data_IF_337762916448
#
_entry.id   IF_337762916448
#
_cell.length_a   1.000
_cell.length_b   1.000
_cell.length_c   1.000
_cell.angle_alpha   90.00
_cell.angle_beta   90.00
_cell.angle_gamma   90.00
#
_symmetry.space_group_name_H-M   'P 1'
#
loop_
_entity.id
_entity.type
_entity.pdbx_description
1 polymer ?
#
# COMPACT_ATOMS: atom_id res chain seq x y z
N UNK A 1 38.50 -20.48 -37.66
CA UNK A 1 37.39 -21.67 -37.30
C UNK A 1 36.54 -20.72 -36.46
N UNK A 2 35.72 -20.24 -36.78
CA UNK A 2 34.74 -19.17 -36.26
C UNK A 2 33.41 -19.81 -35.53
N UNK A 3 33.88 -20.30 -34.18
CA UNK A 3 32.68 -21.03 -33.24
C UNK A 3 31.43 -20.24 -32.51
N UNK A 4 30.34 -20.46 -33.46
CA UNK A 4 29.01 -20.42 -33.21
C UNK A 4 28.37 -20.67 -32.01
N UNK A 5 28.24 -20.17 -30.69
CA UNK A 5 27.73 -20.04 -29.76
C UNK A 5 26.23 -20.27 -30.44
N UNK A 6 25.92 -21.48 -29.39
CA UNK A 6 24.38 -22.08 -29.67
C UNK A 6 23.37 -20.91 -28.44
N UNK A 7 22.63 -20.38 -28.76
CA UNK A 7 21.43 -19.64 -28.48
C UNK A 7 20.36 -20.84 -27.68
N UNK A 8 20.80 -21.09 -26.36
CA UNK A 8 19.74 -21.73 -25.42
C UNK A 8 18.69 -20.86 -25.43
N UNK A 9 17.42 -21.08 -25.68
CA UNK A 9 16.13 -20.39 -25.40
C UNK A 9 15.52 -21.25 -23.95
N UNK A 10 16.18 -20.31 -23.12
CA UNK A 10 15.21 -20.34 -21.78
C UNK A 10 14.07 -20.04 -21.76
N UNK A 11 13.48 -21.03 -21.02
CA UNK A 11 11.82 -20.51 -21.35
C UNK A 11 11.53 -19.93 -20.39
N UNK A 12 10.85 -18.68 -20.54
CA UNK A 12 10.23 -17.80 -19.28
C UNK A 12 8.88 -18.74 -18.83
N UNK A 13 8.65 -18.47 -17.74
CA UNK A 13 7.47 -18.37 -16.95
C UNK A 13 6.62 -17.74 -17.40
N UNK A 14 5.43 -17.82 -18.67
CA UNK A 14 4.28 -17.44 -18.79
C UNK A 14 3.66 -16.14 -17.35
N UNK A 15 3.84 -15.28 -17.18
CA UNK A 15 2.88 -14.56 -16.20
C UNK A 15 1.90 -13.89 -17.36
N UNK A 16 0.97 -14.71 -17.87
CA UNK A 16 -0.10 -14.07 -18.81
C UNK A 16 -0.49 -12.47 -18.32
N UNK A 17 -0.03 -12.05 -19.08
CA UNK A 17 -0.56 -10.61 -19.32
C UNK A 17 -2.24 -10.21 -19.58
N UNK A 18 -3.02 -11.24 -19.54
CA UNK A 18 -4.19 -11.27 -19.91
C UNK A 18 -4.91 -9.86 -19.45
N UNK A 19 -4.72 -8.86 -20.61
CA UNK A 19 -5.50 -7.34 -20.91
C UNK A 19 -7.13 -7.81 -19.98
N UNK A 20 -7.36 -7.60 -18.60
CA UNK A 20 -8.35 -7.48 -18.26
C UNK A 20 -9.70 -7.03 -19.45
N UNK A 21 -10.19 -7.49 -20.08
CA UNK A 21 -11.51 -7.03 -20.72
C UNK A 21 -12.52 -6.88 -20.04
N UNK A 22 -12.80 -5.16 -19.48
CA UNK A 22 -13.86 -4.82 -18.32
C UNK A 22 -15.07 -5.12 -19.10
N UNK A 23 -15.62 -6.70 -18.89
CA UNK A 23 -16.63 -7.07 -18.96
C UNK A 23 -17.83 -6.44 -18.23
N UNK A 24 -18.36 -4.92 -18.84
CA UNK A 24 -19.29 -4.29 -17.81
C UNK A 24 -20.52 -5.00 -17.74
N UNK A 25 -20.64 -5.92 -17.69
CA UNK A 25 -21.90 -6.88 -17.69
C UNK A 25 -22.48 -7.63 -16.62
N UNK A 26 -21.38 -8.09 -15.97
CA UNK A 26 -22.28 -9.11 -14.81
C UNK A 26 -22.06 -8.70 -13.20
N UNK A 27 -23.66 -8.25 -13.14
CA UNK A 27 -23.93 -8.13 -11.96
C UNK A 27 -23.21 -8.50 -10.53
N UNK A 28 -22.25 -7.58 -9.86
CA UNK A 28 -21.73 -8.43 -8.75
C UNK A 28 -22.36 -9.10 -8.10
N UNK A 29 -22.28 -10.95 -7.45
CA UNK A 29 -22.95 -11.22 -6.94
C UNK A 29 -22.11 -10.98 -5.87
N UNK A 30 -21.01 -10.70 -5.20
CA UNK A 30 -19.76 -10.51 -4.84
C UNK A 30 -19.73 -10.65 -3.13
N UNK A 31 -20.27 -11.57 -2.42
CA UNK A 31 -19.73 -11.37 -1.18
C UNK A 31 -18.33 -11.18 -1.10
N UNK A 32 -17.13 -11.24 -2.17
CA UNK A 32 -16.10 -10.87 -1.84
C UNK A 32 -15.84 -9.36 -2.09
N UNK A 33 -14.61 -8.99 -0.84
CA UNK A 33 -13.83 -7.90 -0.19
C UNK A 33 -12.61 -7.57 -1.96
N UNK A 34 -12.97 -6.44 -1.90
CA UNK A 34 -12.05 -5.96 -3.05
C UNK A 34 -11.36 -4.76 -2.88
N UNK A 35 -10.08 -5.26 -2.76
CA UNK A 35 -8.96 -4.78 -2.21
C UNK A 35 -7.93 -4.50 -2.80
N UNK A 36 -7.41 -2.59 -3.51
CA UNK A 36 -6.73 -2.36 -3.87
C UNK A 36 -4.92 -2.16 -2.60
N UNK A 37 -4.29 -2.36 -3.25
CA UNK A 37 -2.89 -2.34 -2.63
C UNK A 37 -2.07 -1.94 -3.02
N UNK A 38 -1.04 -0.46 -2.41
CA UNK A 38 -0.09 0.63 -3.54
C UNK A 38 0.79 0.14 -3.29
N UNK A 39 1.69 -0.26 -4.01
CA UNK A 39 3.29 -0.81 -3.22
C UNK A 39 3.05 -2.22 -2.95
N UNK A 40 4.18 -2.93 -3.39
CA UNK A 40 4.65 -4.02 -3.43
C UNK A 40 6.04 -4.18 -2.86
N UNK A 41 5.80 -3.76 -1.74
CA UNK A 41 7.04 -3.33 -0.58
C UNK A 41 6.48 -4.70 0.55
N UNK A 42 7.37 -4.46 1.51
CA UNK A 42 7.06 -5.24 2.75
C UNK A 42 5.87 -5.15 3.54
N UNK A 43 5.33 -4.12 3.36
CA UNK A 43 3.81 -3.63 4.08
C UNK A 43 2.78 -4.44 3.18
N UNK A 44 2.96 -4.31 2.00
CA UNK A 44 1.84 -4.33 0.83
C UNK A 44 1.89 -6.20 0.22
N UNK A 45 3.36 -6.32 0.58
CA UNK A 45 3.28 -8.19 0.49
C UNK A 45 2.73 -8.97 1.94
N UNK A 46 3.16 -8.53 2.81
CA UNK A 46 3.07 -8.87 3.52
C UNK A 46 1.16 -8.67 4.28
N UNK A 47 0.28 -7.91 4.14
CA UNK A 47 -0.87 -7.78 3.53
C UNK A 47 -1.23 -8.95 2.67
N UNK A 48 -1.20 -8.75 1.74
CA UNK A 48 -1.60 -9.43 0.05
C UNK A 48 -1.17 -10.90 1.17
N UNK A 49 -0.08 -11.32 1.75
CA UNK A 49 -0.22 -12.63 2.29
C UNK A 49 -1.26 -12.85 3.00
N UNK A 50 -1.49 -12.08 4.11
CA UNK A 50 -2.44 -12.16 5.35
C UNK A 50 -3.67 -12.40 5.01
N UNK A 51 -4.28 -11.63 3.32
CA UNK A 51 -5.45 -11.77 3.32
C UNK A 51 -5.39 -12.77 2.50
N UNK A 52 -4.35 -13.28 2.14
CA UNK A 52 -4.72 -14.74 0.93
C UNK A 52 -4.62 -15.54 1.90
N UNK A 53 -3.92 -15.65 3.20
CA UNK A 53 -4.28 -16.98 4.05
C UNK A 53 -5.11 -17.03 4.98
N UNK A 54 -5.42 -15.89 5.48
CA UNK A 54 -7.01 -15.86 6.16
C UNK A 54 -8.34 -15.95 5.93
N UNK A 55 -8.34 -15.28 4.50
CA UNK A 55 -9.78 -15.52 3.95
C UNK A 55 -10.50 -16.47 3.46
N UNK A 56 -11.49 -16.90 3.78
CA UNK A 56 -11.93 -18.07 3.67
C UNK A 56 -12.38 -18.07 2.50
N UNK A 57 -12.59 -19.29 1.27
CA UNK A 57 -12.66 -19.57 0.17
C UNK A 57 -12.64 -18.83 -1.12
N UNK A 58 -12.16 -17.92 -0.34
CA UNK A 58 -11.51 -16.72 -1.51
C UNK A 58 -12.05 -15.40 -1.64
N UNK A 59 -13.01 -15.56 -0.13
CA UNK A 59 -13.72 -13.88 -0.13
C UNK A 59 -13.20 -12.51 -0.04
N UNK A 60 -12.05 -12.60 -0.24
CA UNK A 60 -11.05 -11.55 -1.38
C UNK A 60 -10.17 -11.39 -2.04
N UNK A 61 -10.27 -10.82 -2.93
CA UNK A 61 -10.06 -9.90 -4.30
C UNK A 61 -8.40 -9.04 -3.36
N UNK A 62 -7.32 -9.41 -3.86
CA UNK A 62 -6.32 -8.45 -4.19
C UNK A 62 -5.15 -8.01 -5.08
N UNK A 63 -5.45 -6.87 -5.67
CA UNK A 63 -4.66 -6.03 -6.59
C UNK A 63 -3.30 -5.13 -6.18
N UNK A 64 -2.55 -5.62 -6.34
CA UNK A 64 -1.00 -4.61 -6.14
C UNK A 64 -0.87 -4.23 -7.18
N UNK A 65 -0.67 -2.51 -6.63
CA UNK A 65 -0.28 -1.90 -7.87
C UNK A 65 1.17 -1.41 -7.53
N UNK A 66 2.30 -1.64 -8.46
CA UNK A 66 3.74 -1.39 -8.54
C UNK A 66 3.98 -0.77 -9.22
N UNK A 67 5.03 0.20 -8.60
CA UNK A 67 5.49 1.24 -10.12
C UNK A 67 6.64 0.91 -10.36
N UNK A 68 7.51 0.07 -9.80
CA UNK A 68 8.70 -0.74 -10.55
C UNK A 68 8.66 -1.72 -11.71
N UNK A 69 8.96 -2.05 -12.31
CA UNK A 69 9.03 -3.23 -13.11
C UNK A 69 8.84 -4.58 -12.09
N UNK A 70 8.71 -6.00 -13.01
CA UNK A 70 8.88 -7.50 -12.55
C UNK A 70 10.20 -7.53 -12.03
N UNK A 71 10.42 -8.30 -10.80
CA UNK A 71 11.88 -8.66 -10.59
C UNK A 71 12.06 -9.60 -12.18
N UNK A 72 13.30 -9.15 -12.44
CA UNK A 72 14.10 -10.03 -13.38
C UNK A 72 14.83 -11.16 -13.04
N UNK A 73 15.20 -11.99 -13.66
CA UNK A 73 15.79 -13.45 -13.11
C UNK A 73 17.14 -12.80 -12.93
N UNK A 74 17.76 -11.86 -13.38
CA UNK A 74 19.23 -11.59 -13.25
C UNK A 74 19.74 -10.21 -12.21
N UNK A 75 18.22 -9.57 -11.60
CA UNK A 75 18.36 -8.99 -10.49
C UNK A 75 18.58 -7.54 -10.38
N UNK A 76 18.22 -7.61 -11.78
CA UNK A 76 18.52 -6.09 -12.08
C UNK A 76 17.56 -4.77 -11.71
N UNK A 77 18.02 -3.97 -11.38
CA UNK A 77 16.95 -3.25 -10.15
C UNK A 77 16.36 -3.68 -8.98
N UNK A 78 17.41 -4.79 -8.37
CA UNK A 78 16.73 -5.46 -7.15
C UNK A 78 17.27 -4.35 -5.59
N UNK A 79 16.87 -4.90 -4.93
CA UNK A 79 17.07 -4.21 -3.69
C UNK A 79 18.25 -4.80 -3.01
N UNK A 80 19.37 -4.53 -2.79
CA UNK A 80 20.46 -5.42 -2.35
C UNK A 80 20.75 -4.47 -0.58
N UNK A 81 21.46 -5.37 -0.29
CA UNK A 81 21.89 -4.96 1.22
C UNK A 81 20.57 -5.70 2.82
N UNK A 82 20.97 -5.85 3.23
CA UNK A 82 20.68 -6.49 4.64
C UNK A 82 19.37 -5.45 5.32
N UNK A 83 18.58 -6.40 5.72
CA UNK A 83 17.56 -5.95 6.77
C UNK A 83 16.94 -6.58 8.01
N UNK A 84 17.01 -5.52 8.96
CA UNK A 84 17.00 -6.12 10.49
C UNK A 84 15.32 -6.00 10.51
N UNK A 85 14.42 -7.35 10.76
CA UNK A 85 13.35 -7.77 11.15
C UNK A 85 12.76 -8.81 12.12
N UNK A 86 13.30 -8.68 13.14
CA UNK A 86 12.89 -9.62 14.36
C UNK A 86 12.08 -10.33 15.18
N UNK A 87 11.14 -9.63 14.70
CA UNK A 87 9.65 -9.77 14.91
C UNK A 87 9.15 -10.96 13.51
N UNK A 88 9.50 -10.30 12.49
CA UNK A 88 8.75 -11.20 11.22
C UNK A 88 8.85 -12.59 11.31
N UNK A 89 9.76 -13.35 11.79
CA UNK A 89 9.42 -14.67 12.10
C UNK A 89 8.22 -15.28 12.68
N UNK A 90 7.79 -14.05 13.74
CA UNK A 90 6.26 -14.75 14.48
C UNK A 90 5.95 -14.38 13.77
N UNK A 91 5.33 -13.25 13.09
CA UNK A 91 4.01 -12.24 12.32
C UNK A 91 4.12 -13.24 11.18
N UNK A 92 5.35 -14.03 10.27
CA UNK A 92 5.07 -14.75 9.12
C UNK A 92 4.24 -15.99 9.58
N UNK A 93 4.69 -16.49 10.59
CA UNK A 93 4.28 -17.77 11.40
C UNK A 93 2.82 -17.72 11.53
N UNK A 94 2.29 -16.55 12.17
CA UNK A 94 0.85 -16.04 12.67
C UNK A 94 0.01 -15.89 11.27
N UNK A 95 0.63 -15.89 10.44
CA UNK A 95 -0.25 -16.01 8.99
C UNK A 95 -0.24 -17.13 8.35
N UNK A 96 0.62 -18.23 8.78
CA UNK A 96 0.70 -19.74 8.20
C UNK A 96 2.04 -19.58 6.93
N UNK A 97 2.94 -18.51 7.42
CA UNK A 97 3.92 -17.60 6.02
C UNK A 97 5.29 -19.06 6.60
N UNK A 98 5.03 -19.63 7.85
CA UNK A 98 5.98 -19.98 8.24
C UNK A 98 7.20 -21.25 7.50
N UNK A 99 6.95 -21.95 6.22
CA UNK A 99 7.93 -22.20 5.40
C UNK A 99 8.39 -21.03 4.59
N UNK A 100 7.36 -20.01 4.10
CA UNK A 100 8.42 -18.94 3.19
C UNK A 100 9.44 -17.84 4.34
N UNK A 101 9.17 -18.06 5.43
CA UNK A 101 10.38 -17.46 6.37
C UNK A 101 11.79 -18.07 6.33
N UNK A 102 11.50 -20.04 6.83
CA UNK A 102 12.23 -20.20 7.31
C UNK A 102 13.31 -20.74 5.19
N UNK A 103 12.78 -20.77 4.12
CA UNK A 103 13.14 -20.54 3.27
C UNK A 103 14.26 -19.24 2.77
N UNK A 104 13.50 -18.15 3.30
CA UNK A 104 14.48 -16.66 3.51
C UNK A 104 15.54 -16.55 3.89
N UNK A 105 15.56 -17.26 5.31
CA UNK A 105 16.73 -17.59 6.27
C UNK A 105 17.77 -18.24 5.40
N UNK A 106 17.35 -19.47 5.11
CA UNK A 106 18.19 -20.71 3.69
C UNK A 106 18.95 -19.86 2.84
N UNK A 107 17.64 -19.18 1.96
CA UNK A 107 18.10 -18.61 0.87
C UNK A 107 19.26 -17.58 1.11
N UNK A 108 19.14 -16.47 2.51
CA UNK A 108 19.64 -15.47 2.67
C UNK A 108 21.32 -16.10 3.39
N UNK A 109 21.08 -17.49 3.53
CA UNK A 109 22.80 -18.07 4.08
C UNK A 109 23.37 -17.48 5.62
N UNK A 110 21.85 -16.83 6.31
CA UNK A 110 21.91 -16.16 7.41
C UNK A 110 22.81 -17.44 8.48
N UNK A 111 23.84 -16.24 9.16
CA UNK A 111 24.51 -17.09 10.37
C UNK A 111 23.53 -16.74 11.37
N UNK A 112 23.85 -18.02 12.78
CA UNK A 112 22.84 -18.08 13.78
C UNK A 112 23.23 -16.62 14.43
N UNK A 113 24.03 -16.07 13.94
CA UNK A 113 24.16 -14.76 14.94
C UNK A 113 23.21 -13.86 13.94
N UNK A 114 23.15 -13.89 12.69
CA UNK A 114 22.75 -12.75 12.19
C UNK A 114 20.90 -13.10 12.00
N UNK A 115 20.73 -14.60 12.19
CA UNK A 115 19.62 -14.73 12.80
C UNK A 115 18.83 -13.95 14.01
N UNK A 116 19.27 -14.85 15.23
CA UNK A 116 18.98 -13.94 16.44
C UNK A 116 19.23 -12.62 16.19
N UNK A 117 19.68 -11.63 15.27
CA UNK A 117 19.50 -10.43 15.53
C UNK A 117 18.48 -9.89 14.94
N UNK A 118 17.85 -10.68 13.83
CA UNK A 118 16.73 -10.27 13.03
C UNK A 118 17.79 -9.70 11.61
N UNK A 119 18.73 -10.07 11.38
CA UNK A 119 19.46 -9.69 10.31
C UNK A 119 19.36 -10.75 8.94
N UNK A 120 18.45 -9.79 7.49
CA UNK A 120 18.18 -10.81 6.74
C UNK A 120 18.92 -10.06 5.61
N UNK A 121 18.97 -10.54 4.43
CA UNK A 121 19.34 -10.10 2.98
C UNK A 121 17.62 -9.12 2.47
N UNK A 122 17.52 -8.19 1.76
CA UNK A 122 16.12 -7.82 1.51
C UNK A 122 15.60 -8.73 0.58
N UNK A 123 16.72 -8.95 -0.61
CA UNK A 123 16.01 -10.10 -1.40
C UNK A 123 15.84 -11.49 -1.17
N UNK A 124 16.08 -12.24 -0.20
CA UNK A 124 15.49 -12.78 0.74
C UNK A 124 14.06 -12.74 0.78
N UNK A 125 13.73 -11.49 2.02
CA UNK A 125 12.65 -11.46 2.16
C UNK A 125 11.67 -11.07 1.26
N UNK A 126 11.68 -10.36 0.73
CA UNK A 126 10.79 -9.69 -0.75
C UNK A 126 10.73 -11.53 -1.47
N UNK A 127 11.57 -11.95 -1.89
CA UNK A 127 11.02 -12.99 -2.88
C UNK A 127 10.43 -14.16 -1.78
N UNK A 128 10.47 -14.45 -0.66
CA UNK A 128 9.38 -15.36 0.52
C UNK A 128 7.94 -14.18 0.32
N UNK A 129 8.32 -13.18 0.32
CA UNK A 129 6.93 -12.59 0.46
C UNK A 129 5.69 -12.40 -0.66
N UNK A 130 6.50 -12.06 -2.03
CA UNK A 130 6.13 -12.58 -3.38
C UNK A 130 5.51 -14.07 -3.23
N UNK A 131 6.30 -15.12 -2.86
CA UNK A 131 6.07 -16.24 -3.21
C UNK A 131 4.87 -16.28 -2.61
N UNK A 132 5.13 -16.49 -1.11
CA UNK A 132 3.88 -16.47 -0.37
C UNK A 132 2.42 -15.55 -1.04
N UNK A 133 2.30 -14.48 -1.54
CA UNK A 133 1.23 -13.73 -2.08
C UNK A 133 0.94 -14.12 -3.25
N UNK A 134 1.73 -14.97 -4.14
CA UNK A 134 1.78 -15.34 -5.27
C UNK A 134 1.03 -17.11 -5.18
N UNK A 135 1.63 -17.75 -3.87
CA UNK A 135 1.02 -18.82 -4.03
C UNK A 135 1.32 -20.09 -4.72
N UNK A 136 0.31 -20.84 -5.03
CA UNK A 136 -0.96 -21.55 -5.53
C UNK A 136 -1.56 -22.14 -3.87
N UNK A 137 -2.44 -21.72 -2.86
CA UNK A 137 -3.43 -22.63 -2.50
C UNK A 137 -4.63 -23.11 -2.86
N UNK A 138 -4.94 -23.93 -2.36
CA UNK A 138 -6.63 -24.20 -2.58
C UNK A 138 -7.60 -23.57 -2.85
N UNK A 139 -7.47 -22.89 -1.76
CA UNK A 139 -8.18 -21.19 -1.78
C UNK A 139 -8.24 -20.29 -2.76
N UNK A 140 -9.56 -19.79 -3.66
CA UNK A 140 -9.71 -19.14 -4.47
C UNK A 140 -9.05 -17.74 -4.52
N UNK A 141 -8.59 -17.46 -3.14
CA UNK A 141 -7.97 -15.99 -2.98
C UNK A 141 -7.32 -15.32 -4.19
N UNK A 142 -7.30 -14.52 -4.95
CA UNK A 142 -7.11 -14.25 -6.08
C UNK A 142 -6.10 -12.39 -5.39
N UNK A 143 -4.87 -13.07 -5.97
CA UNK A 143 -4.17 -12.20 -5.65
C UNK A 143 -2.84 -11.52 -7.00
N UNK A 144 -3.51 -10.15 -7.56
CA UNK A 144 -2.74 -10.05 -8.69
C UNK A 144 -1.99 -8.71 -8.50
N UNK A 145 -0.62 -9.09 -9.24
CA UNK A 145 0.30 -8.22 -9.25
C UNK A 145 0.63 -6.96 -10.41
N UNK A 146 0.35 -6.59 -10.54
CA UNK A 146 0.28 -5.07 -11.89
C UNK A 146 1.23 -3.91 -11.85
N UNK A 147 2.88 -4.67 -12.39
CA UNK A 147 3.86 -4.19 -12.56
C UNK A 147 3.57 -2.72 -13.74
N UNK A 148 4.65 -1.89 -13.43
CA UNK A 148 4.77 -1.13 -14.18
C UNK A 148 3.73 0.21 -14.08
N UNK A 149 2.62 0.20 -13.26
CA UNK A 149 1.54 0.68 -12.63
C UNK A 149 2.11 1.68 -11.31
N UNK A 150 2.19 3.10 -12.05
CA UNK A 150 2.15 4.11 -11.32
C UNK A 150 0.61 5.20 -10.68
N UNK A 151 0.19 4.59 -9.45
CA UNK A 151 -1.32 5.51 -9.32
C UNK A 151 -1.02 6.57 -8.88
N UNK A 152 -1.64 7.28 -9.16
CA UNK A 152 -1.62 8.93 -9.06
C UNK A 152 -2.54 9.59 -8.33
N UNK A 153 -3.50 8.68 -8.81
CA UNK A 153 -5.32 9.33 -7.64
C UNK A 153 -5.52 8.13 -7.33
N UNK A 154 -6.40 8.86 -6.88
CA UNK A 154 -8.36 7.76 -6.29
C UNK A 154 -9.04 9.08 -6.07
N UNK A 155 -10.23 7.84 -6.86
CA UNK A 155 -11.58 8.82 -6.97
C UNK A 155 -12.63 7.89 -6.68
N UNK A 156 -13.73 8.64 -5.83
CA UNK A 156 -14.76 7.82 -6.13
C UNK A 156 -15.70 7.67 -7.11
N UNK A 157 -16.58 6.11 -7.41
CA UNK A 157 -17.38 7.22 -8.27
C UNK A 157 -18.68 7.65 -7.83
N UNK A 158 -18.98 8.71 -8.54
CA UNK A 158 -19.84 9.65 -8.15
C UNK A 158 -21.25 8.64 -7.82
N UNK A 159 -21.20 7.79 -8.89
CA UNK A 159 -23.20 6.89 -9.19
C UNK A 159 -22.64 5.44 -8.16
N UNK A 160 -22.27 5.08 -7.54
CA UNK A 160 -21.63 4.38 -6.72
C UNK A 160 -22.05 4.76 -5.49
N UNK A 161 -23.34 4.12 -5.01
CA UNK A 161 -23.58 4.84 -3.28
C UNK A 161 -22.74 3.60 -2.45
N UNK A 162 -22.09 2.83 -2.56
CA UNK A 162 -21.43 2.20 -1.87
C UNK A 162 -20.16 2.60 -1.55
N UNK A 163 -19.67 4.07 -2.62
CA UNK A 163 -18.78 4.52 -2.50
C UNK A 163 -17.02 3.71 -2.22
N UNK A 164 -17.35 3.17 -3.68
CA UNK A 164 -16.22 2.90 -3.76
C UNK A 164 -14.73 3.16 -4.72
N UNK A 165 -13.84 2.96 -4.78
CA UNK A 165 -12.40 3.49 -5.18
C UNK A 165 -12.37 3.01 -6.22
N UNK A 166 -11.45 4.21 -6.98
CA UNK A 166 -11.15 3.37 -8.10
C UNK A 166 -9.46 4.32 -8.30
N UNK A 167 -8.80 3.11 -8.37
CA UNK A 167 -7.31 3.92 -8.81
C UNK A 167 -6.42 4.45 -10.25
N UNK A 168 -6.21 5.39 -10.01
CA UNK A 168 -6.05 6.65 -11.67
C UNK A 168 -4.70 5.70 -11.68
N UNK A 169 -4.20 5.61 -12.89
CA UNK A 169 -3.26 4.55 -13.15
C UNK A 169 -2.40 5.27 -14.26
N UNK A 170 -0.95 5.61 -14.53
CA UNK A 170 0.08 5.81 -15.56
C UNK A 170 0.82 4.51 -15.71
N UNK A 171 1.15 4.21 -16.77
CA UNK A 171 2.44 3.48 -16.98
C UNK A 171 3.65 4.38 -17.05
N UNK A 172 5.10 3.28 -16.04
CA UNK A 172 6.10 4.24 -15.62
C UNK A 172 6.68 4.77 -17.23
N UNK A 173 6.78 4.06 -18.36
CA UNK A 173 6.98 4.62 -19.42
C UNK A 173 7.00 6.33 -19.73
N UNK A 174 5.53 6.46 -19.35
CA UNK A 174 5.26 8.08 -19.87
C UNK A 174 6.28 8.70 -18.39
N UNK A 175 6.54 8.14 -17.41
CA UNK A 175 7.29 9.03 -16.28
C UNK A 175 9.17 9.32 -16.93
N UNK A 176 9.57 8.77 -17.76
CA UNK A 176 10.94 8.30 -17.45
C UNK A 176 11.69 9.16 -18.56
N UNK A 177 10.26 9.81 -19.96
CA UNK A 177 11.09 10.50 -20.94
C UNK A 177 11.04 12.02 -20.42
N UNK A 178 11.07 12.56 -19.04
CA UNK A 178 11.15 14.12 -18.70
C UNK A 178 10.12 15.23 -19.10
N UNK A 179 9.07 14.51 -19.79
CA UNK A 179 8.18 15.37 -21.13
C UNK A 179 7.14 15.96 -20.06
N UNK A 180 7.08 16.69 -19.10
CA UNK A 180 6.25 17.09 -18.51
C UNK A 180 4.91 18.15 -19.56
N UNK A 181 4.73 17.40 -20.80
CA UNK A 181 4.39 17.61 -21.55
C UNK A 181 2.89 18.71 -20.84
N UNK A 182 2.09 19.25 -21.50
CA UNK A 182 0.60 19.97 -21.20
C UNK A 182 -0.16 19.02 -20.90
N UNK A 183 -1.06 19.14 -19.43
CA UNK A 183 -2.01 18.36 -18.88
C UNK A 183 -2.37 17.15 -19.58
N UNK A 184 -3.66 17.55 -21.01
CA UNK A 184 -3.93 16.84 -22.17
C UNK A 184 -3.14 15.86 -22.76
N UNK A 185 -1.76 15.45 -22.58
CA UNK A 185 -1.10 14.57 -23.35
C UNK A 185 -1.06 13.09 -22.53
N UNK A 186 -1.73 13.79 -21.39
CA UNK A 186 -1.78 12.44 -20.41
C UNK A 186 -2.86 11.54 -20.14
N UNK A 187 -4.22 12.50 -20.34
CA UNK A 187 -5.30 11.91 -20.29
C UNK A 187 -5.89 10.73 -21.37
N UNK A 188 -4.56 10.41 -22.49
CA UNK A 188 -4.89 9.37 -23.73
C UNK A 188 -4.32 8.03 -22.78
N UNK A 189 -3.82 8.18 -21.50
CA UNK A 189 -2.98 6.48 -21.00
C UNK A 189 -3.45 6.20 -19.49
N UNK A 190 -4.54 7.17 -19.00
CA UNK A 190 -5.14 7.01 -17.55
C UNK A 190 -5.81 5.43 -18.00
N UNK A 191 -5.22 4.61 -17.23
CA UNK A 191 -6.29 3.52 -16.87
C UNK A 191 -6.70 3.65 -15.40
N UNK A 192 -7.95 3.26 -15.41
CA UNK A 192 -8.52 3.31 -14.01
C UNK A 192 -9.21 1.81 -13.91
N UNK A 193 -8.70 1.63 -12.57
CA UNK A 193 -8.63 -0.19 -12.04
C UNK A 193 -9.49 0.68 -10.42
N UNK A 194 -10.84 -0.84 -10.63
CA UNK A 194 -11.97 -0.72 -9.44
C UNK A 194 -13.15 -1.57 -10.58
N UNK A 195 -13.90 -1.17 -9.53
CA UNK A 195 -14.36 -0.59 -8.05
C UNK A 195 -13.94 -1.36 -6.82
N UNK A 196 -13.13 -0.99 -6.22
CA UNK A 196 -12.50 -1.16 -4.86
C UNK A 196 -13.36 -1.27 -3.39
N UNK A 197 -13.50 -2.01 -2.73
CA UNK A 197 -13.81 -1.34 -1.58
C UNK A 197 -12.89 -0.58 -0.59
N UNK A 198 -11.73 -1.35 -0.71
CA UNK A 198 -10.63 -1.08 0.10
C UNK A 198 -9.77 -0.55 -0.78
N UNK A 199 -8.76 0.98 -0.33
CA UNK A 199 -7.56 1.19 -0.79
C UNK A 199 -6.43 1.25 0.18
N UNK A 200 -5.02 0.57 -0.12
CA UNK A 200 -4.37 0.47 0.93
C UNK A 200 -3.27 1.36 0.65
N UNK A 201 -2.26 1.93 1.15
CA UNK A 201 -0.90 2.99 1.21
C UNK A 201 0.02 2.09 1.31
N UNK A 202 0.71 1.18 0.50
CA UNK A 202 1.81 0.75 0.95
C UNK A 202 3.18 1.03 0.00
N UNK A 203 3.33 2.69 -0.62
CA UNK A 203 4.35 3.31 -1.50
C UNK A 203 5.04 3.43 -0.97
N UNK A 204 5.59 3.57 0.62
CA UNK A 204 6.56 3.73 1.79
C UNK A 204 6.66 5.42 1.62
N UNK A 205 7.62 5.81 1.85
CA UNK A 205 8.11 6.95 2.29
C UNK A 205 7.56 8.47 1.25
N UNK A 206 7.23 8.11 0.15
CA UNK A 206 6.58 8.83 -1.25
C UNK A 206 5.34 9.12 -1.22
N UNK A 207 4.72 7.93 -0.31
CA UNK A 207 3.41 7.75 -0.46
C UNK A 207 2.62 8.77 -1.12
N UNK A 208 1.67 8.39 -2.45
CA UNK A 208 0.98 9.18 -3.09
C UNK A 208 -0.15 9.26 -2.10
N UNK A 209 -0.81 8.42 -1.76
CA UNK A 209 -2.45 8.16 -0.86
C UNK A 209 -2.00 8.96 0.02
N UNK A 210 -1.02 9.06 0.71
CA UNK A 210 -0.45 9.81 2.26
C UNK A 210 -0.57 11.35 2.02
N UNK A 211 0.14 11.65 1.02
CA UNK A 211 0.14 13.04 0.15
C UNK A 211 -1.18 13.66 0.01
N UNK A 212 -2.29 12.93 -0.91
CA UNK A 212 -3.44 13.40 -1.12
C UNK A 212 -3.77 13.56 -0.16
N UNK A 213 -4.71 12.78 0.99
CA UNK A 213 -4.86 13.16 2.35
C UNK A 213 -4.41 13.66 2.59
N UNK A 214 -3.42 14.35 3.17
CA UNK A 214 -2.63 15.52 3.71
C UNK A 214 -2.42 16.61 2.99
N UNK A 215 -2.15 16.62 1.95
CA UNK A 215 -2.71 18.38 0.83
C UNK A 215 -4.01 18.86 0.36
N UNK A 216 -4.89 17.86 1.21
CA UNK A 216 -6.63 18.25 1.08
C UNK A 216 -6.60 19.27 2.09
N UNK A 217 -6.02 20.09 2.71
CA UNK A 217 -6.10 21.32 3.32
C UNK A 217 -5.65 22.46 2.61
N UNK A 218 -5.69 22.55 1.57
CA UNK A 218 -5.37 23.47 0.78
C UNK A 218 -5.52 23.49 -0.96
N UNK A 219 -6.62 22.81 -1.47
CA UNK A 219 -7.32 22.58 -2.79
C UNK A 219 -8.51 21.89 -2.81
N UNK A 220 -9.58 22.61 -1.81
CA UNK A 220 -10.76 22.34 -2.14
C UNK A 220 -11.92 22.79 -3.77
N UNK A 221 -10.46 22.98 -4.43
CA UNK A 221 -11.25 23.35 -6.24
C UNK A 221 -10.83 22.14 -7.01
N UNK A 222 -10.47 21.10 -6.56
CA UNK A 222 -9.92 20.20 -7.61
C UNK A 222 -11.06 18.80 -7.46
N UNK A 223 -11.77 19.04 -7.10
CA UNK A 223 -13.39 18.07 -7.11
C UNK A 223 -12.98 16.26 -6.52
N UNK A 224 -11.65 16.30 -5.87
CA UNK A 224 -10.92 15.13 -5.12
C UNK A 224 -12.06 15.15 -3.64
N UNK A 225 -12.64 15.99 -3.48
CA UNK A 225 -14.12 16.16 -1.89
C UNK A 225 -14.64 14.75 -1.70
N UNK A 226 -14.82 14.31 -3.32
CA UNK A 226 -16.01 12.85 -2.68
C UNK A 226 -15.22 11.65 -2.84
N UNK A 227 -13.81 11.82 -2.24
CA UNK A 227 -12.79 10.72 -1.93
C UNK A 227 -13.79 10.08 -0.45
N UNK A 228 -13.96 8.77 0.31
CA UNK A 228 -14.32 8.32 1.20
C UNK A 228 -13.18 7.71 1.46
N UNK A 229 -12.53 8.68 2.27
CA UNK A 229 -11.18 8.63 3.30
C UNK A 229 -11.17 7.75 4.48
N UNK A 230 -12.27 7.12 4.92
CA UNK A 230 -12.64 6.04 5.22
C UNK A 230 -12.12 4.43 4.82
N UNK A 231 -12.41 4.53 3.62
CA UNK A 231 -11.99 3.68 3.03
C UNK A 231 -10.34 3.13 2.82
N UNK A 232 -9.53 4.21 2.91
CA UNK A 232 -8.53 4.36 2.45
C UNK A 232 -7.62 4.27 3.79
N UNK A 233 -6.86 2.62 3.46
CA UNK A 233 -5.56 2.75 4.75
C UNK A 233 -4.14 3.13 4.38
N UNK A 234 -3.32 3.23 5.36
CA UNK A 234 -1.96 3.29 5.45
C UNK A 234 -1.37 2.53 6.28
N UNK A 235 -0.14 1.92 5.74
CA UNK A 235 0.63 1.18 6.50
C UNK A 235 1.79 1.18 5.72
N UNK A 236 2.98 0.59 7.49
CA UNK A 236 4.36 0.79 6.84
C UNK A 236 4.62 2.10 6.95
N UNK A 237 5.69 2.69 5.67
CA UNK A 237 6.58 4.08 5.61
C UNK A 237 5.39 4.80 5.10
N UNK A 238 4.32 4.22 4.41
CA UNK A 238 3.31 4.82 4.20
C UNK A 238 2.27 5.80 5.07
N UNK A 239 1.98 5.30 6.53
CA UNK A 239 1.48 5.58 8.07
C UNK A 239 2.18 6.37 8.60
N UNK A 240 3.95 5.95 8.77
CA UNK A 240 4.61 6.59 9.69
C UNK A 240 5.54 7.85 9.48
N UNK A 241 5.66 8.34 8.56
CA UNK A 241 6.50 9.68 8.35
C UNK A 241 6.04 10.75 8.92
N UNK A 242 4.80 10.87 8.89
CA UNK A 242 4.35 12.42 9.41
C UNK A 242 4.38 11.75 11.13
N UNK A 243 4.49 11.03 11.15
CA UNK A 243 4.27 11.06 12.91
C UNK A 243 5.79 11.14 13.67
N UNK A 244 6.49 10.97 12.41
CA UNK A 244 7.93 10.53 12.85
C UNK A 244 9.18 11.11 12.65
N UNK A 245 8.77 12.52 12.03
CA UNK A 245 10.10 13.23 11.43
C UNK A 245 10.67 13.92 12.08
N UNK A 246 10.70 13.84 13.24
CA UNK A 246 12.13 14.42 14.58
C UNK A 246 12.92 13.59 14.82
N UNK A 247 12.79 12.02 14.24
CA UNK A 247 14.06 11.16 14.49
C UNK A 247 15.16 10.27 13.19
N UNK A 248 14.79 11.45 12.45
CA UNK A 248 15.90 11.99 11.10
C UNK A 248 16.17 10.74 10.62
N UNK A 249 14.39 9.06 10.85
CA UNK A 249 14.85 8.25 10.06
C UNK A 249 15.31 7.04 11.28
N UNK A 250 16.00 7.47 11.86
CA UNK A 250 16.64 6.67 13.01
C UNK A 250 15.82 5.13 13.12
N UNK A 251 14.77 5.04 13.85
CA UNK A 251 13.83 3.95 13.62
C UNK A 251 13.50 3.19 12.17
N UNK A 252 13.05 3.92 11.46
CA UNK A 252 13.13 3.66 10.07
C UNK A 252 13.84 2.77 9.81
N UNK A 253 15.32 2.67 10.03
CA UNK A 253 16.51 2.80 9.41
C UNK A 253 16.64 1.19 10.53
N UNK A 254 16.00 1.04 11.73
CA UNK A 254 16.41 0.00 12.41
C UNK A 254 15.31 -1.16 12.19
N UNK A 255 14.09 -0.71 12.50
CA UNK A 255 12.82 -1.47 12.62
C UNK A 255 11.95 -0.84 11.30
N UNK A 256 11.85 -0.16 10.23
CA UNK A 256 10.97 0.38 9.71
C UNK A 256 9.89 -1.20 8.98
N UNK A 257 10.88 -1.52 8.65
CA UNK A 257 10.64 -3.20 7.73
C UNK A 257 9.85 -4.00 8.86
N UNK A 258 10.39 -4.21 9.93
CA UNK A 258 9.66 -5.29 10.80
C UNK A 258 8.04 -4.42 10.89
N UNK A 259 7.84 -3.26 11.21
CA UNK A 259 6.66 -2.60 11.81
C UNK A 259 5.89 -2.45 10.53
N UNK A 260 6.43 -2.40 9.32
CA UNK A 260 5.95 -2.61 8.04
C UNK A 260 5.01 -3.74 7.99
N UNK A 261 6.17 -4.91 8.02
CA UNK A 261 5.69 -6.27 8.19
C UNK A 261 4.12 -6.33 8.97
N UNK A 262 4.46 -5.73 10.28
CA UNK A 262 2.97 -6.24 11.70
C UNK A 262 2.00 -5.38 11.09
N UNK A 263 2.16 -4.39 10.41
CA UNK A 263 0.91 -3.17 9.78
C UNK A 263 0.42 -3.97 8.88
N UNK A 264 0.66 -4.32 8.10
CA UNK A 264 0.34 -5.34 6.92
C UNK A 264 -0.14 -6.49 7.82
N UNK A 265 0.55 -7.32 8.61
CA UNK A 265 -0.43 -8.41 9.04
C UNK A 265 -1.80 -7.80 10.09
N UNK A 266 -1.69 -7.19 10.82
CA UNK A 266 -2.39 -6.68 11.44
C UNK A 266 -3.38 -5.82 10.71
N UNK A 267 -3.30 -5.68 9.53
CA UNK A 267 -4.45 -4.97 8.68
C UNK A 267 -5.23 -6.13 8.43
N UNK A 268 -4.40 -7.12 7.08
CA UNK A 268 -4.93 -8.42 7.03
C UNK A 268 -5.56 -8.99 8.17
N UNK A 269 -5.19 -9.64 8.97
CA UNK A 269 -6.47 -10.08 9.89
C UNK A 269 -7.53 -9.40 10.09
N UNK A 270 -7.24 -7.65 10.37
CA UNK A 270 -8.85 -6.82 10.80
C UNK A 270 -9.83 -7.09 9.49
N UNK A 271 -9.35 -6.89 8.23
CA UNK A 271 -9.70 -7.19 7.00
C UNK A 271 -10.53 -8.58 6.85
N UNK A 272 -9.79 -9.89 7.33
CA UNK A 272 -10.18 -10.88 7.07
C UNK A 272 -11.64 -11.42 8.21
N UNK A 273 -11.75 -11.05 9.31
CA UNK A 273 -11.97 -10.62 10.49
C UNK A 273 -12.99 -10.37 10.30
N UNK A 274 -13.53 -8.80 9.50
CA UNK A 274 -14.17 -8.32 8.91
C UNK A 274 -15.70 -9.13 8.06
N UNK A 275 -14.49 -9.72 6.58
CA UNK A 275 -15.14 -10.63 5.59
C UNK A 275 -15.67 -11.93 6.65
N UNK A 276 -15.22 -12.66 7.39
CA UNK A 276 -15.58 -13.75 8.15
C UNK A 276 -17.03 -13.27 8.94
N UNK A 277 -17.09 -11.90 9.69
CA UNK A 277 -18.17 -11.58 10.06
C UNK A 277 -19.74 -11.13 9.06
N UNK A 278 -19.34 -10.92 8.04
CA UNK A 278 -20.26 -10.61 6.98
C UNK A 278 -20.49 -11.97 6.92
N UNK A 279 -20.22 -13.29 6.41
CA UNK A 279 -20.17 -14.72 5.90
C UNK A 279 -21.11 -15.61 6.93
N UNK A 280 -20.90 -14.82 8.38
CA UNK A 280 -21.69 -15.31 9.25
C UNK A 280 -23.23 -14.85 9.41
N UNK A 281 -23.21 -13.83 9.56
CA UNK A 281 -24.44 -12.65 9.44
C UNK A 281 -25.03 -12.89 7.84
N UNK A 282 -24.74 -12.97 6.94
CA UNK A 282 -25.68 -13.16 5.84
C UNK A 282 -26.10 -14.77 4.65
N UNK A 283 -26.85 -15.22 6.34
CA UNK A 283 -27.71 -16.46 5.78
C UNK A 283 -28.71 -16.33 5.28
N UNK A 284 -28.61 -15.78 3.98
CA UNK A 284 -29.79 -16.42 3.33
C UNK A 284 -30.93 -15.45 3.03
N UNK A 285 -31.35 -14.79 4.03
CA UNK A 285 -32.49 -13.90 4.18
C UNK A 285 -32.73 -12.79 3.93
N UNK A 286 -31.82 -11.64 4.33
CA UNK A 286 -32.00 -10.15 4.79
C UNK A 286 -30.85 -9.58 3.40
N UNK A 287 -31.11 -8.30 3.07
CA UNK A 287 -30.27 -7.91 2.04
C UNK A 287 -28.80 -7.47 2.98
N UNK A 288 -27.93 -7.26 2.98
CA UNK A 288 -26.99 -6.34 3.60
C UNK A 288 -27.06 -4.87 3.58
N UNK A 289 -27.14 -4.41 4.97
CA UNK A 289 -27.60 -3.15 5.00
C UNK A 289 -26.39 -1.94 4.71
N UNK A 290 -26.80 -1.36 4.19
CA UNK A 290 -26.19 -0.06 3.44
C UNK A 290 -25.70 0.87 5.20
N UNK A 291 -24.73 1.76 4.92
CA UNK A 291 -23.35 1.27 3.63
C UNK A 291 -22.26 0.65 4.26
N UNK A 292 -21.50 -0.08 3.32
CA UNK A 292 -20.09 -0.83 4.15
C UNK A 292 -19.09 -0.27 4.56
N UNK A 293 -19.35 -0.20 6.56
CA UNK A 293 -18.41 0.91 7.07
C UNK A 293 -17.25 -0.26 7.56
N UNK A 294 -16.30 -0.64 7.23
CA UNK A 294 -14.64 -1.15 7.50
C UNK A 294 -14.17 -0.42 8.50
N UNK A 295 -14.39 -0.68 9.82
CA UNK A 295 -13.33 -0.23 10.88
C UNK A 295 -11.87 -0.51 10.06
N UNK A 296 -11.71 0.38 9.90
CA UNK A 296 -9.78 0.23 9.60
C UNK A 296 -8.93 1.08 10.43
N UNK A 297 -9.26 1.36 11.59
CA UNK A 297 -9.01 1.88 13.22
C UNK A 297 -7.56 2.73 12.85
N UNK A 298 -6.46 2.03 13.23
CA UNK A 298 -5.23 3.02 13.52
C UNK A 298 -5.06 2.81 11.90
N UNK A 299 -5.58 2.30 11.02
CA UNK A 299 -4.55 2.39 9.70
C UNK A 299 -5.22 3.70 8.58
N UNK A 300 -6.76 3.82 9.08
CA UNK A 300 -7.63 5.13 8.87
C UNK A 300 -7.22 6.25 8.53
N UNK A 301 -6.88 6.48 7.56
CA UNK A 301 -6.29 7.57 6.19
C UNK A 301 -6.65 8.60 6.86
N UNK A 302 -8.33 9.00 7.33
CA UNK A 302 -9.30 10.29 7.16
C UNK A 302 -8.73 10.30 8.98
N UNK A 303 -8.73 9.21 10.06
CA UNK A 303 -8.00 9.69 11.17
C UNK A 303 -6.81 10.18 11.49
N UNK A 304 -5.80 9.67 10.65
CA UNK A 304 -4.70 10.80 10.54
C UNK A 304 -4.62 11.97 10.30
N UNK A 305 -5.13 12.19 9.02
CA UNK A 305 -5.28 13.27 8.83
C UNK A 305 -6.24 14.38 9.80
N UNK A 306 -6.97 13.83 10.25
CA UNK A 306 -8.04 14.83 11.81
C UNK A 306 -6.76 15.23 13.14
N UNK A 307 -5.65 13.95 12.89
CA UNK A 307 -4.33 14.27 14.09
C UNK A 307 -4.07 15.21 13.73
N UNK A 308 -3.02 15.14 12.44
CA UNK A 308 -2.66 16.35 11.72
C UNK A 308 -2.97 17.39 11.40
N UNK A 309 -4.19 17.40 11.22
CA UNK A 309 -4.98 19.17 11.38
C UNK A 309 -5.03 19.56 12.77
N UNK A 310 -5.06 18.98 13.56
CA UNK A 310 -4.78 18.95 15.16
C UNK A 310 -3.74 19.64 15.35
N UNK A 311 -2.77 18.82 14.87
CA UNK A 311 -1.64 19.20 15.20
C UNK A 311 -1.18 20.55 14.82
N UNK A 312 -1.15 20.72 12.94
CA UNK A 312 -0.97 21.89 12.43
C UNK A 312 -1.66 23.39 12.85
N UNK A 313 -3.03 23.40 13.58
CA UNK A 313 -3.60 23.96 13.93
C UNK A 313 -3.05 24.90 15.31
N UNK A 314 -2.77 23.72 16.61
CA UNK A 314 -1.86 23.98 17.64
C UNK A 314 -0.92 24.90 17.47
N UNK A 315 0.27 24.32 16.46
CA UNK A 315 1.17 24.89 15.74
C UNK A 315 1.23 26.21 15.09
N UNK A 316 0.21 26.21 14.35
CA UNK A 316 -0.13 27.83 13.78
C UNK A 316 -0.95 28.70 14.86
N UNK A 317 -1.16 28.43 15.67
CA UNK A 317 -1.91 29.15 17.17
C UNK A 317 -0.63 29.57 17.59
N UNK A 318 -0.15 28.62 17.82
CA UNK A 318 1.74 29.07 18.90
C UNK A 318 2.50 30.52 17.67
N UNK A 319 2.88 30.08 16.55
CA UNK A 319 3.58 30.68 15.94
C UNK A 319 2.60 31.90 15.87
N UNK A 320 1.41 32.35 15.19
CA UNK A 320 0.68 33.34 15.72
C UNK A 320 0.66 33.97 17.07
N UNK A 321 0.96 33.74 17.99
CA UNK A 321 1.02 34.28 19.27
C UNK A 321 1.96 34.82 19.23
N UNK A 322 3.43 34.11 19.22
CA UNK A 322 4.68 34.59 19.12
C UNK A 322 4.86 36.03 18.31
N UNK A 323 4.21 35.70 17.19
CA UNK A 323 4.25 37.18 15.93
C UNK A 323 3.67 38.21 16.55
N UNK A 324 2.36 37.64 16.80
CA UNK A 324 1.08 38.96 17.67
C UNK A 324 2.32 39.56 19.01
N UNK A 325 2.79 38.45 19.79
CA UNK A 325 3.77 39.09 20.52
C UNK A 325 5.02 40.30 20.54
N UNK A 326 5.66 39.56 19.11
CA UNK A 326 6.46 40.55 18.84
C UNK A 326 6.07 41.75 18.25
N UNK A 327 5.35 41.29 17.46
CA UNK A 327 4.74 42.87 17.25
C UNK A 327 3.91 44.03 18.33
N UNK A 328 3.50 43.36 18.93
CA UNK A 328 2.66 44.36 20.56
C UNK A 328 3.85 44.94 20.89
N UNK A 329 5.32 44.28 20.95
CA UNK A 329 6.31 44.68 21.66
C UNK A 329 6.91 45.66 20.66
N UNK A 330 7.09 46.04 19.54
CA UNK A 330 7.60 46.69 18.71
C UNK A 330 6.69 47.93 18.66
N UNK A 331 5.32 48.02 18.80
CA UNK A 331 4.47 48.78 18.88
C UNK A 331 4.41 49.69 20.07
N UNK A 332 4.48 49.03 21.18
CA UNK A 332 4.88 49.31 22.77
C UNK A 332 6.35 50.23 22.88
N UNK A 333 7.43 50.60 22.04
CA UNK A 333 9.01 50.57 22.10
C UNK A 333 8.33 51.79 21.26
N UNK A 334 7.93 52.32 20.23
CA UNK A 334 7.20 53.19 19.14
C UNK A 334 6.52 54.00 20.09
N UNK A 335 5.76 53.91 20.53
CA UNK A 335 4.72 54.75 21.18
C UNK A 335 5.57 55.51 22.92
N UNK A 336 6.51 54.90 22.64
CA UNK A 336 7.59 55.60 24.36
C UNK A 336 8.59 56.70 24.08
N UNK A 337 8.98 56.80 22.46
CA UNK A 337 9.35 57.66 22.18
C UNK A 337 9.03 58.61 21.77
#
# INVERSE_FOLDING_TARGET
KRTMSKQESAAQPRLDTHAVSNDAGSTPSSTQLSVAIVGCGYAGLALACALRQMSPHGAVDATIFEAAGAPTRDGDGEVVGDIRVPSAGSEFRSVGMGRQWDEALRVGRCTKEAEARGDLPRRALLSALRDGAASSGNNAASTRVLYKRTVIGIRSDSNDWHGRLECVVVPRHMRASGVCGPRKTFESSLETYGPFDVVVGADGVLSVLRKMCCTLTFFERTGVDDVDWRRVALIGDALWVQDRWWDFGVRRIRRGADEAIKDGVELGLMLSRHVNSMTKKYCGCVPPPQPFEIELGRFCAYSKQRRVRKKQIIVWSVMAFILISVLWSRISVEHKQ
#
